data_IF_998161319328
#
_entry.id   IF_998161319328
#
_cell.length_a   1.000
_cell.length_b   1.000
_cell.length_c   1.000
_cell.angle_alpha   90.00
_cell.angle_beta   90.00
_cell.angle_gamma   90.00
#
_symmetry.space_group_name_H-M   'P 1'
#
loop_
_entity.id
_entity.type
_entity.pdbx_description
1 polymer ?
#
# COMPACT_ATOMS: atom_id res chain seq x y z
N UNK A 1 7.82 -14.08 3.86
CA UNK A 1 7.50 -13.11 3.54
C UNK A 1 6.54 -12.27 4.17
N UNK A 2 6.21 -11.10 4.31
CA UNK A 2 5.40 -10.43 4.90
C UNK A 2 5.10 -9.44 3.81
N UNK A 3 3.73 -9.06 3.53
CA UNK A 3 3.03 -8.02 2.10
C UNK A 3 2.44 -7.02 3.02
N UNK A 4 3.14 -6.09 2.82
CA UNK A 4 1.59 -4.52 3.43
C UNK A 4 0.64 -4.04 2.36
N UNK A 5 -0.40 -4.25 2.18
CA UNK A 5 -1.18 -3.65 0.91
C UNK A 5 -1.99 -2.75 1.45
N UNK A 6 -1.85 -1.66 0.69
CA UNK A 6 -2.82 -0.31 0.52
C UNK A 6 -3.79 -0.25 -0.36
N UNK A 7 -5.16 0.08 -0.57
CA UNK A 7 -6.14 0.23 -1.15
C UNK A 7 -6.62 1.60 -0.95
N UNK A 8 -6.79 2.51 -1.82
CA UNK A 8 -7.02 3.97 -1.40
C UNK A 8 -7.51 4.41 -2.73
N UNK A 9 -8.31 5.81 -2.00
CA UNK A 9 -8.93 6.86 -2.91
C UNK A 9 -8.16 8.12 -2.73
N UNK A 10 -8.27 9.14 -3.43
CA UNK A 10 -7.14 10.22 -3.39
C UNK A 10 -8.55 11.24 -3.13
N UNK A 11 -8.42 12.43 -2.44
CA UNK A 11 -9.38 13.29 -2.44
C UNK A 11 -9.67 14.14 -3.94
N UNK A 12 -10.60 14.32 -4.39
CA UNK A 12 -11.10 14.99 -5.51
C UNK A 12 -10.50 16.28 -5.90
N UNK A 13 -10.19 16.96 -4.68
CA UNK A 13 -9.82 17.99 -4.32
C UNK A 13 -8.31 18.60 -4.10
N UNK A 14 -7.75 17.27 -4.49
CA UNK A 14 -5.91 17.68 -3.97
C UNK A 14 -5.41 18.09 -4.82
N UNK A 15 -4.44 19.17 -4.24
CA UNK A 15 -3.60 20.02 -5.79
C UNK A 15 -2.50 18.83 -6.24
N UNK A 16 -1.97 19.82 -7.16
CA UNK A 16 -0.63 18.75 -8.00
C UNK A 16 0.45 19.03 -7.14
N UNK A 17 0.43 19.65 -6.15
CA UNK A 17 1.58 19.87 -5.53
C UNK A 17 1.80 18.84 -4.28
N UNK A 18 0.49 18.95 -3.98
CA UNK A 18 0.28 17.91 -2.03
C UNK A 18 0.31 16.48 -2.89
N UNK A 19 -0.25 16.09 -4.30
CA UNK A 19 -0.01 14.91 -4.89
C UNK A 19 1.06 15.16 -5.13
N UNK A 20 2.09 15.94 -5.35
CA UNK A 20 3.78 15.32 -5.93
C UNK A 20 4.44 15.09 -4.30
N UNK A 21 3.81 15.95 -3.82
CA UNK A 21 4.64 15.80 -2.02
C UNK A 21 4.29 14.16 -1.83
N UNK A 22 3.17 13.97 -1.57
CA UNK A 22 2.77 12.20 -1.35
C UNK A 22 3.40 11.00 -2.62
N UNK A 23 3.28 11.30 -3.35
CA UNK A 23 4.73 10.38 -4.54
C UNK A 23 5.84 10.37 -4.07
N UNK A 24 6.34 11.88 -3.35
CA UNK A 24 7.83 12.38 -2.93
C UNK A 24 8.14 11.23 -1.86
N UNK A 25 6.94 11.57 -0.83
CA UNK A 25 6.71 10.86 0.17
C UNK A 25 6.74 8.62 0.52
N UNK A 26 6.03 8.53 -0.49
CA UNK A 26 6.04 7.07 -0.75
C UNK A 26 7.57 6.15 -1.51
N UNK A 27 8.09 7.03 -2.12
CA UNK A 27 8.67 7.17 -2.47
C UNK A 27 10.30 6.93 -1.65
N UNK A 28 10.42 8.07 -1.02
CA UNK A 28 11.44 7.99 -0.11
C UNK A 28 11.36 6.67 1.10
N UNK A 29 9.88 6.55 1.52
CA UNK A 29 9.60 5.36 2.24
C UNK A 29 10.23 4.02 1.78
N UNK A 30 9.86 3.71 0.61
CA UNK A 30 9.78 2.67 -0.27
C UNK A 30 11.60 1.99 -0.67
N UNK A 31 12.12 3.53 -0.67
CA UNK A 31 13.47 2.87 -1.17
C UNK A 31 14.53 3.37 -0.05
N UNK A 32 14.42 3.94 0.95
CA UNK A 32 15.43 4.50 2.03
C UNK A 32 14.72 3.64 3.49
N UNK A 33 13.62 3.28 3.70
CA UNK A 33 13.48 2.40 4.94
C UNK A 33 14.45 1.25 4.88
N UNK A 34 15.44 1.06 6.00
CA UNK A 34 15.58 -0.59 5.69
C UNK A 34 14.60 -1.55 6.10
N UNK A 35 14.56 -2.91 5.42
CA UNK A 35 13.97 -3.82 5.60
C UNK A 35 12.91 -4.40 4.63
N UNK A 36 12.44 -2.93 3.97
CA UNK A 36 11.89 -2.77 2.66
C UNK A 36 12.62 -4.14 1.37
N UNK A 37 11.92 -4.78 1.15
CA UNK A 37 12.89 -5.61 0.32
C UNK A 37 11.85 -5.46 -1.28
N UNK A 38 10.51 -5.00 -1.30
CA UNK A 38 10.14 -4.59 -2.21
C UNK A 38 9.15 -3.82 -2.32
N UNK A 39 8.32 -3.07 -3.35
CA UNK A 39 7.15 -2.29 -3.32
C UNK A 39 6.98 -2.44 -5.14
N UNK A 40 5.74 -2.10 -5.08
CA UNK A 40 5.04 -2.11 -5.87
C UNK A 40 3.76 -1.02 -6.46
N UNK A 41 3.52 -0.14 -7.18
CA UNK A 41 2.14 0.94 -7.07
C UNK A 41 1.14 0.59 -8.21
N UNK A 42 0.27 0.51 -7.91
CA UNK A 42 -0.56 0.00 -9.34
C UNK A 42 -1.87 1.10 -8.91
N UNK A 43 -2.55 1.23 -10.47
CA UNK A 43 -3.51 1.63 -10.77
C UNK A 43 -5.21 0.86 -10.86
N UNK A 44 -6.14 1.04 -10.24
CA UNK A 44 -7.17 0.05 -10.84
C UNK A 44 -7.44 -0.37 -12.12
N UNK A 45 -7.51 -1.22 -12.91
CA UNK A 45 -7.64 -1.65 -13.91
C UNK A 45 -9.24 -2.42 -14.34
N UNK A 46 -10.38 -1.83 -15.22
CA UNK A 46 -11.33 -2.48 -15.38
C UNK A 46 -11.31 -3.06 -16.69
N UNK A 47 -11.41 -4.22 -16.88
CA UNK A 47 -11.37 -5.23 -17.94
C UNK A 47 -12.61 -6.08 -18.16
N UNK A 48 -13.71 -5.52 -17.92
CA UNK A 48 -15.38 -6.39 -18.11
C UNK A 48 -15.50 -6.81 -17.47
N UNK A 49 -14.83 -7.70 -16.37
CA UNK A 49 -15.37 -8.91 -15.56
C UNK A 49 -16.28 -8.94 -14.98
N UNK A 50 -17.05 -9.87 -14.79
CA UNK A 50 -18.24 -9.91 -14.18
C UNK A 50 -18.48 -9.63 -12.73
N UNK A 51 -17.24 -9.69 -11.84
CA UNK A 51 -17.28 -9.44 -10.68
C UNK A 51 -17.38 -7.82 -10.31
N UNK A 52 -16.64 -7.31 -11.55
CA UNK A 52 -16.44 -5.92 -11.13
C UNK A 52 -17.43 -4.95 -11.12
N UNK A 53 -18.61 -5.04 -10.95
CA UNK A 53 -20.04 -4.38 -10.82
C UNK A 53 -20.65 -4.35 -9.10
N UNK A 54 -19.75 -5.81 -8.87
CA UNK A 54 -20.16 -6.31 -7.30
C UNK A 54 -19.63 -5.81 -6.23
N UNK A 55 -17.89 -5.17 -7.18
CA UNK A 55 -17.30 -4.81 -6.09
C UNK A 55 -17.67 -3.24 -5.70
N UNK A 56 -16.94 -3.11 -4.01
CA UNK A 56 -17.21 -1.73 -3.72
C UNK A 56 -16.51 -0.74 -4.57
N UNK A 57 -16.43 0.50 -4.68
CA UNK A 57 -15.97 1.66 -4.89
C UNK A 57 -14.76 2.11 -3.81
N UNK A 58 -14.16 1.18 -3.53
CA UNK A 58 -13.16 1.68 -2.27
C UNK A 58 -11.77 1.98 -3.05
N UNK A 59 -11.26 1.78 -4.04
CA UNK A 59 -10.07 2.12 -4.15
C UNK A 59 -9.87 2.54 -5.84
N UNK A 60 -8.71 3.02 -6.25
CA UNK A 60 -8.40 3.43 -7.04
C UNK A 60 -6.64 3.34 -7.78
N UNK A 61 -5.93 3.52 -6.25
CA UNK A 61 -4.73 2.89 -6.53
C UNK A 61 -4.22 1.78 -4.96
N UNK A 62 -3.61 1.31 -5.32
CA UNK A 62 -2.47 0.23 -4.59
C UNK A 62 -1.11 0.41 -4.36
N UNK A 63 -0.67 0.31 -3.05
CA UNK A 63 0.75 0.58 -3.36
C UNK A 63 0.64 -0.73 -2.49
N UNK A 64 2.12 -1.81 -2.51
CA UNK A 64 2.39 -3.33 -1.91
C UNK A 64 3.78 -2.88 -1.76
N UNK A 65 4.10 -3.06 -0.29
CA UNK A 65 5.17 -3.05 0.16
C UNK A 65 5.88 -4.94 0.95
N UNK A 66 6.93 -5.35 0.71
CA UNK A 66 7.12 -6.79 1.23
C UNK A 66 8.55 -6.27 2.21
N UNK A 67 8.30 -7.35 3.53
CA UNK A 67 8.92 -7.22 4.06
C UNK A 67 9.77 -9.02 4.36
N UNK A 68 10.97 -8.92 4.61
CA UNK A 68 11.36 -10.43 5.29
C UNK A 68 10.47 -11.41 6.19
N UNK A 69 9.56 -10.49 6.96
CA UNK A 69 9.36 -10.79 8.25
C UNK A 69 8.51 -9.51 9.26
N UNK A 70 7.56 -9.84 9.75
CA UNK A 70 6.86 -8.73 10.82
C UNK A 70 7.42 -7.70 11.46
N UNK A 71 8.59 -8.48 11.94
CA UNK A 71 9.84 -7.39 12.72
C UNK A 71 10.13 -6.35 11.78
N UNK A 72 10.35 -6.55 10.46
CA UNK A 72 11.05 -5.76 9.38
C UNK A 72 9.19 -4.63 8.78
N UNK A 73 8.55 -5.37 8.72
CA UNK A 73 7.38 -4.34 9.06
C UNK A 73 6.88 -3.48 10.00
N UNK A 74 7.36 -3.87 11.38
CA UNK A 74 7.20 -3.35 12.39
C UNK A 74 8.24 -1.96 12.53
N UNK A 75 8.89 -2.27 12.35
CA UNK A 75 10.28 -1.29 12.21
C UNK A 75 9.99 -0.24 11.46
N UNK A 76 9.14 -0.71 9.58
CA UNK A 76 8.79 -0.11 8.74
C UNK A 76 7.89 1.07 9.57
N UNK A 77 7.03 0.86 10.67
CA UNK A 77 5.97 1.75 10.89
C UNK A 77 6.63 3.13 11.81
N UNK A 78 7.29 2.34 12.48
CA UNK A 78 8.58 3.08 13.39
C UNK A 78 9.55 3.93 12.75
N UNK A 79 9.93 4.04 11.93
CA UNK A 79 10.78 4.88 10.72
C UNK A 79 10.25 6.26 10.62
N UNK A 80 10.96 7.11 10.85
CA UNK A 80 10.85 8.44 10.68
C UNK A 80 10.27 9.00 9.35
N UNK A 81 10.66 8.09 8.16
CA UNK A 81 10.62 7.92 6.97
C UNK A 81 8.86 8.27 7.06
N UNK A 82 8.62 6.88 7.76
CA UNK A 82 6.71 6.69 7.88
C UNK A 82 6.10 7.90 8.82
N UNK A 83 6.89 8.18 9.48
CA UNK A 83 5.87 9.34 10.50
C UNK A 83 6.15 10.59 9.74
N UNK A 84 6.88 10.94 8.71
CA UNK A 84 6.44 11.98 7.65
C UNK A 84 4.82 11.86 6.63
N UNK A 85 5.49 10.60 5.96
CA UNK A 85 3.90 9.89 4.95
C UNK A 85 3.26 9.55 5.62
N UNK A 86 3.07 9.03 7.10
CA UNK A 86 1.60 9.02 7.66
C UNK A 86 0.59 10.16 7.57
N UNK A 87 0.80 11.15 8.27
CA UNK A 87 -0.01 12.54 7.82
C UNK A 87 -0.48 12.73 7.06
N UNK A 88 0.97 12.68 5.61
CA UNK A 88 0.26 13.21 4.47
C UNK A 88 -0.23 12.46 3.93
N UNK A 89 -0.24 11.44 4.04
CA UNK A 89 -1.51 10.28 2.86
C UNK A 89 -2.73 9.88 4.05
N UNK A 90 -2.47 10.67 5.08
CA UNK A 90 -4.07 10.49 6.16
C UNK A 90 -4.77 12.03 5.42
N UNK A 91 -3.96 12.82 4.85
CA UNK A 91 -5.16 14.34 4.90
C UNK A 91 -5.02 13.90 3.12
N UNK A 92 -4.14 13.19 2.45
CA UNK A 92 -4.32 12.72 1.37
C UNK A 92 -6.04 11.98 0.57
N UNK A 93 -6.28 11.12 1.41
CA UNK A 93 -7.31 9.89 0.77
C UNK A 93 -8.25 10.30 1.21
N UNK A 94 -9.34 9.75 0.50
CA UNK A 94 -10.90 10.15 0.42
C UNK A 94 -11.04 8.12 1.28
N UNK A 95 -10.73 7.98 1.20
CA UNK A 95 -11.03 6.06 2.12
C UNK A 95 -9.23 5.31 1.58
N UNK A 96 -9.64 4.23 2.79
CA UNK A 96 -8.08 3.55 2.95
C UNK A 96 -8.29 2.20 3.19
N UNK A 97 -8.03 1.02 2.61
CA UNK A 97 -7.98 -0.15 3.37
C UNK A 97 -6.37 -0.64 3.33
N UNK A 98 -6.00 -0.72 4.42
CA UNK A 98 -4.84 -1.45 4.93
C UNK A 98 -4.43 -3.14 5.45
N UNK A 99 -3.79 -3.56 5.03
CA UNK A 99 -3.79 -5.21 5.34
C UNK A 99 -2.67 -5.50 5.21
N UNK A 100 -2.29 -6.74 6.00
CA UNK A 100 -1.20 -7.15 6.00
C UNK A 100 -0.73 -8.53 6.31
N UNK A 101 -0.19 -9.23 5.43
CA UNK A 101 -0.48 -10.82 5.01
C UNK A 101 1.03 -11.01 5.27
N UNK A 102 1.20 -12.56 5.49
CA UNK A 102 2.29 -13.61 5.86
C UNK A 102 1.98 -13.86 3.96
N UNK A 103 2.98 -14.50 3.30
CA UNK A 103 2.70 -14.72 2.12
C UNK A 103 3.81 -15.90 2.36
N UNK A 104 3.51 -16.96 1.14
CA UNK A 104 3.85 -18.60 1.27
C UNK A 104 3.72 -18.80 -0.13
N UNK A 105 4.47 -19.51 -0.68
CA UNK A 105 3.96 -20.17 -2.30
C UNK A 105 3.08 -20.93 -2.07
N UNK A 106 2.62 -21.22 -3.43
CA UNK A 106 1.52 -22.12 -4.01
C UNK A 106 1.28 -23.20 -3.12
N UNK A 107 2.18 -23.86 -3.18
CA UNK A 107 2.18 -25.76 -2.53
C UNK A 107 1.95 -25.24 -1.17
N UNK A 108 2.27 -24.28 -0.34
CA UNK A 108 2.12 -24.00 1.05
C UNK A 108 0.75 -23.98 1.19
N UNK A 109 -0.24 -23.57 0.24
CA UNK A 109 -1.83 -23.07 0.50
C UNK A 109 -2.26 -23.79 1.75
N UNK A 110 -2.61 -25.01 1.83
CA UNK A 110 -3.47 -25.83 2.17
C UNK A 110 -3.07 -25.86 3.56
N UNK A 111 -1.36 -25.23 3.96
CA UNK A 111 -1.20 -25.46 5.44
C UNK A 111 -1.59 -23.85 6.16
N UNK A 112 -2.52 -22.68 5.35
CA UNK A 112 -2.22 -21.97 5.90
C UNK A 112 -3.64 -21.39 6.58
N UNK A 113 -4.48 -22.81 6.61
CA UNK A 113 -5.80 -23.05 7.06
C UNK A 113 -5.38 -23.20 8.75
#
# INVERSE_FOLDING_TARGET
MVTHLVLFKLRPDLSSDTREQLVSAFERALRDIPGVRGGRVGRRVMVGAGYEAQMPDAADYMVLIEFDDADGLTAYFHHQLHAELGPLFGDSHAGALMFDFETVGLESLRDLG
#
